data_IF_832732622790
#
_entry.id   IF_832732622790
#
_cell.length_a   1.000
_cell.length_b   1.000
_cell.length_c   1.000
_cell.angle_alpha   90.00
_cell.angle_beta   90.00
_cell.angle_gamma   90.00
#
_symmetry.space_group_name_H-M   'P 1'
#
loop_
_entity.id
_entity.type
_entity.pdbx_description
1 polymer ?
#
# COMPACT_ATOMS: atom_id res chain seq x y z
N UNK A 1 -12.92 26.81 7.84
CA UNK A 1 -13.22 27.16 6.62
C UNK A 1 -12.71 26.70 5.78
N UNK A 2 -13.26 25.68 5.06
CA UNK A 2 -11.64 24.67 3.90
C UNK A 2 -11.49 25.34 2.82
N UNK A 3 -10.25 25.90 2.21
CA UNK A 3 -9.88 26.35 0.91
C UNK A 3 -10.48 24.93 0.18
N UNK A 4 -11.12 26.24 -0.68
CA UNK A 4 -11.78 25.20 -1.93
C UNK A 4 -10.77 24.72 -2.97
N UNK A 5 -9.69 24.66 -2.96
CA UNK A 5 -8.87 24.16 -3.31
C UNK A 5 -8.17 22.72 -3.43
N UNK A 6 -8.03 22.34 -1.79
CA UNK A 6 -6.91 21.11 -0.97
C UNK A 6 -8.02 20.35 -0.62
N UNK A 7 -8.16 19.14 -1.15
CA UNK A 7 -9.21 18.14 -0.01
C UNK A 7 -8.45 16.88 -0.55
N UNK A 8 -7.28 16.58 0.51
CA UNK A 8 -6.41 15.65 0.44
C UNK A 8 -6.75 14.70 0.97
N UNK A 9 -7.74 14.38 1.93
CA UNK A 9 -9.06 13.07 1.74
C UNK A 9 -9.19 12.62 0.46
N UNK A 10 -10.19 13.41 -0.38
CA UNK A 10 -10.65 13.38 -1.86
C UNK A 10 -9.24 12.53 -2.83
N UNK A 11 -8.15 13.30 -2.91
CA UNK A 11 -7.14 12.95 -3.49
C UNK A 11 -6.21 11.75 -2.93
N UNK A 12 -6.05 11.26 -1.98
CA UNK A 12 -5.22 9.73 -1.38
C UNK A 12 -6.28 8.46 -1.62
N UNK A 13 -7.32 9.11 -0.42
CA UNK A 13 -8.83 8.16 -0.30
C UNK A 13 -9.78 8.02 -1.56
N UNK A 14 -9.96 8.95 -2.23
CA UNK A 14 -10.58 8.84 -2.94
C UNK A 14 -12.33 9.79 -2.39
N UNK A 15 -13.04 9.91 -3.63
CA UNK A 15 -14.47 10.28 -3.28
C UNK A 15 -15.05 10.78 -4.78
N UNK A 16 -16.49 10.07 -4.70
CA UNK A 16 -17.55 10.21 -6.01
C UNK A 16 -16.79 9.35 -7.01
N UNK A 17 -16.22 10.59 -7.74
CA UNK A 17 -16.27 9.98 -9.45
C UNK A 17 -14.80 9.99 -9.22
N UNK A 18 -13.84 10.04 -8.41
CA UNK A 18 -12.53 9.80 -8.26
C UNK A 18 -11.80 8.84 -7.78
N UNK A 19 -11.57 7.62 -8.30
CA UNK A 19 -10.60 6.85 -7.43
C UNK A 19 -9.69 6.62 -6.12
N UNK A 20 -9.88 5.97 -5.09
CA UNK A 20 -8.63 5.73 -4.68
C UNK A 20 -7.21 5.69 -5.13
N UNK A 21 -6.50 6.90 -4.91
CA UNK A 21 -4.90 7.01 -5.42
C UNK A 21 -4.60 5.26 -5.41
N UNK A 22 -3.65 5.09 -6.56
CA UNK A 22 -3.04 3.72 -6.97
C UNK A 22 -2.08 3.29 -5.82
N UNK A 23 -1.46 4.64 -5.58
CA UNK A 23 -0.22 3.94 -4.24
C UNK A 23 -0.18 3.58 -2.94
N UNK A 24 -1.67 4.22 -2.85
CA UNK A 24 -2.58 4.14 -1.34
C UNK A 24 -3.04 2.48 -1.35
N UNK A 25 -3.68 2.20 -2.54
CA UNK A 25 -4.57 1.05 -2.55
C UNK A 25 -3.80 0.19 -2.48
N UNK A 26 -2.54 0.10 -3.46
CA UNK A 26 -1.40 -1.14 -3.58
C UNK A 26 -0.75 -1.04 -1.93
N UNK A 27 -0.23 -0.20 -1.44
CA UNK A 27 -0.08 -0.04 0.23
C UNK A 27 -0.78 -0.95 0.82
N UNK A 28 -2.17 -0.74 0.72
CA UNK A 28 -3.01 -1.17 1.86
C UNK A 28 -3.12 -3.04 1.24
N UNK A 29 -2.89 -3.27 0.36
CA UNK A 29 -2.98 -4.27 -0.11
C UNK A 29 -1.48 -5.16 0.20
N UNK A 30 -0.35 -4.40 -0.34
CA UNK A 30 0.97 -5.10 0.57
C UNK A 30 0.73 -5.24 2.02
N UNK A 31 0.88 -4.74 2.95
CA UNK A 31 0.36 -4.48 4.44
C UNK A 31 -0.61 -5.59 4.51
N UNK A 32 -1.83 -5.92 4.03
CA UNK A 32 -2.67 -6.64 4.74
C UNK A 32 -2.45 -8.64 3.78
N UNK A 33 -1.06 -8.72 2.55
CA UNK A 33 -0.57 -9.61 2.34
C UNK A 33 0.33 -9.84 3.39
N UNK A 34 1.59 -8.75 3.82
CA UNK A 34 1.96 -9.02 4.75
C UNK A 34 1.67 -9.74 6.49
N UNK A 35 0.78 -9.02 6.61
CA UNK A 35 -0.18 -9.31 7.93
C UNK A 35 -1.33 -10.72 7.66
N UNK A 36 -1.02 -11.25 6.88
CA UNK A 36 -1.79 -12.31 6.29
C UNK A 36 -0.81 -13.79 6.62
N UNK A 37 0.48 -13.12 6.25
CA UNK A 37 1.75 -14.25 6.08
C UNK A 37 2.32 -14.52 7.65
N UNK A 38 1.85 -13.10 8.18
CA UNK A 38 3.39 -12.63 9.73
C UNK A 38 3.02 -13.54 10.92
N UNK A 39 1.39 -14.13 10.79
CA UNK A 39 1.03 -14.61 12.36
C UNK A 39 0.94 -13.84 13.72
N UNK A 40 0.86 -14.21 14.39
CA UNK A 40 0.35 -12.97 15.88
C UNK A 40 1.15 -11.83 15.70
N UNK A 41 0.90 -10.58 15.84
CA UNK A 41 1.65 -9.08 15.62
C UNK A 41 1.71 -8.74 17.10
N UNK A 42 2.57 -8.73 17.60
CA UNK A 42 2.80 -7.36 18.54
C UNK A 42 2.08 -6.24 18.31
N UNK A 43 1.85 -5.19 19.02
CA UNK A 43 1.31 -4.14 18.63
C UNK A 43 2.72 -2.93 18.33
N UNK A 44 3.66 -3.48 18.78
CA UNK A 44 5.29 -2.53 18.64
C UNK A 44 5.52 -3.12 17.22
N UNK A 45 5.50 -3.91 16.69
CA UNK A 45 5.32 -4.62 15.30
C UNK A 45 4.80 -3.89 14.12
N UNK A 46 3.52 -3.51 14.37
CA UNK A 46 2.66 -2.89 13.97
C UNK A 46 3.69 -1.55 13.43
N UNK A 47 4.38 -0.90 14.19
CA UNK A 47 5.14 0.49 14.13
C UNK A 47 6.41 0.61 13.51
N UNK A 48 7.20 -0.77 14.13
CA UNK A 48 8.82 -0.94 13.46
C UNK A 48 8.58 -1.97 12.03
N UNK A 49 7.81 -2.49 11.86
CA UNK A 49 8.53 -3.36 10.76
C UNK A 49 8.81 -2.14 8.96
N UNK A 50 10.06 -2.93 9.00
CA UNK A 50 10.62 -1.96 7.99
C UNK A 50 9.75 -1.94 6.69
N UNK A 51 9.84 -0.76 5.98
CA UNK A 51 8.97 -1.10 4.47
C UNK A 51 9.46 -2.26 3.66
N UNK A 52 10.84 -2.80 3.49
CA UNK A 52 11.53 -3.87 2.78
C UNK A 52 11.05 -4.75 3.42
N UNK A 53 10.64 -5.12 4.37
CA UNK A 53 9.73 -6.61 4.90
C UNK A 53 8.55 -6.89 4.17
N UNK A 54 7.73 -5.22 4.54
CA UNK A 54 6.67 -5.85 3.39
C UNK A 54 6.50 -5.62 2.02
N UNK A 55 7.46 -5.28 1.88
CA UNK A 55 7.72 -5.29 -0.19
C UNK A 55 8.14 -6.75 -0.33
N UNK A 56 9.17 -7.60 0.33
CA UNK A 56 9.40 -8.64 0.23
C UNK A 56 8.35 -9.71 0.31
N UNK A 57 7.88 -9.85 1.28
CA UNK A 57 6.55 -10.48 1.53
C UNK A 57 5.47 -10.62 0.32
N UNK A 58 5.36 -9.09 -0.34
CA UNK A 58 4.12 -9.00 -1.62
C UNK A 58 4.86 -9.22 -2.69
N UNK A 59 6.44 -9.76 -3.06
CA UNK A 59 6.90 -9.79 -3.92
C UNK A 59 6.96 -11.57 -3.69
N UNK A 60 7.20 -12.20 -2.63
CA UNK A 60 7.12 -14.01 -2.56
C UNK A 60 5.66 -14.01 -2.56
N UNK A 61 4.55 -13.64 -2.50
CA UNK A 61 3.40 -14.10 -2.55
C UNK A 61 2.83 -13.47 -4.02
N UNK A 62 3.87 -13.15 -4.72
CA UNK A 62 3.31 -12.58 -6.27
C UNK A 62 2.39 -11.52 -6.70
N UNK A 63 2.34 -11.07 -5.25
CA UNK A 63 0.94 -9.53 -5.63
C UNK A 63 2.50 -8.66 -6.45
N UNK A 64 4.04 -8.59 -5.92
CA UNK A 64 4.28 -7.14 -6.77
C UNK A 64 5.23 -8.30 -7.61
N UNK A 65 5.92 -7.86 -9.06
CA UNK A 65 6.74 -8.67 -9.94
C UNK A 65 8.15 -8.66 -9.18
N UNK A 66 8.88 -9.42 -9.46
CA UNK A 66 10.21 -9.33 -8.90
C UNK A 66 11.07 -8.28 -9.24
N UNK A 67 11.74 -8.25 -8.70
CA UNK A 67 12.75 -7.54 -8.33
C UNK A 67 13.47 -7.46 -10.22
N UNK A 68 13.32 -5.86 -10.30
CA UNK A 68 14.19 -5.67 -11.25
C UNK A 68 12.99 -5.95 -12.74
N UNK A 69 12.42 -6.89 -12.71
CA UNK A 69 10.96 -6.82 -13.83
C UNK A 69 10.93 -5.91 -14.34
N UNK A 70 10.95 -5.34 -15.66
CA UNK A 70 10.32 -4.66 -16.52
C UNK A 70 9.10 -4.27 -16.60
N UNK A 71 8.61 -2.98 -15.88
CA UNK A 71 7.42 -2.56 -15.89
C UNK A 71 7.08 -2.14 -17.49
N UNK A 72 6.66 -2.91 -18.27
CA UNK A 72 6.10 -2.85 -19.57
C UNK A 72 5.00 -1.69 -19.66
N UNK A 73 5.21 -0.29 -20.59
CA UNK A 73 4.29 0.38 -20.31
C UNK A 73 3.00 0.06 -20.56
N UNK A 74 1.84 0.25 -19.82
CA UNK A 74 -0.03 -0.31 -20.30
C UNK A 74 0.05 0.66 -21.13
#
# INVERSE_FOLDING_TARGET
MATTGYDHARWFFGAADIPRWFGYTLGCAMVQTWRDTAGPLSAERWITVPATEIIATARATGLLPPDGADIAPA
#
